data_IF_400794756181
#
_entry.id   IF_400794756181
#
_cell.length_a   1.000
_cell.length_b   1.000
_cell.length_c   1.000
_cell.angle_alpha   90.00
_cell.angle_beta   90.00
_cell.angle_gamma   90.00
#
_symmetry.space_group_name_H-M   'P 1'
#
loop_
_entity.id
_entity.type
_entity.pdbx_description
1 polymer ?
#
# COMPACT_ATOMS: atom_id res chain seq x y z
N UNK A 1 11.02 -18.45 16.13
CA UNK A 1 10.93 -18.39 14.15
C UNK A 1 9.64 -19.55 14.48
N UNK A 2 8.43 -19.20 13.81
CA UNK A 2 7.94 -20.05 13.58
C UNK A 2 8.28 -21.13 11.77
N UNK A 3 8.52 -22.45 11.88
CA UNK A 3 8.02 -23.01 10.50
C UNK A 3 7.18 -23.28 10.35
N UNK A 4 6.57 -22.80 8.75
CA UNK A 4 5.56 -23.36 8.23
C UNK A 4 6.30 -24.05 6.81
N UNK A 5 5.12 -25.26 7.13
CA UNK A 5 4.94 -26.29 5.15
C UNK A 5 4.21 -25.60 4.24
N UNK A 6 5.12 -25.94 3.23
CA UNK A 6 4.48 -25.77 1.99
C UNK A 6 3.52 -27.19 1.42
N UNK A 7 2.04 -26.84 1.69
CA UNK A 7 1.53 -27.55 1.11
C UNK A 7 1.46 -28.85 -0.60
N UNK A 8 0.96 -29.20 -0.74
CA UNK A 8 0.54 -29.73 -2.35
C UNK A 8 0.42 -28.55 -2.97
N UNK A 9 -0.36 -27.67 -3.02
CA UNK A 9 -1.07 -27.04 -3.89
C UNK A 9 -0.01 -25.55 -4.11
N UNK A 10 0.76 -25.55 -3.22
CA UNK A 10 2.07 -24.37 -3.19
C UNK A 10 1.99 -23.36 -1.77
N UNK A 11 1.08 -23.94 -0.92
CA UNK A 11 0.59 -22.68 -0.09
C UNK A 11 1.06 -22.95 1.28
N UNK A 12 1.60 -21.31 1.64
CA UNK A 12 1.95 -21.08 3.38
C UNK A 12 0.72 -20.87 4.16
N UNK A 13 0.78 -21.51 5.33
CA UNK A 13 -0.25 -20.49 6.39
C UNK A 13 0.60 -19.76 7.41
N UNK A 14 0.30 -17.91 7.06
CA UNK A 14 0.39 -17.29 8.16
C UNK A 14 0.36 -17.62 9.56
N UNK A 15 1.17 -17.79 10.77
CA UNK A 15 0.67 -18.23 11.96
C UNK A 15 0.21 -16.30 12.26
N UNK A 16 -0.92 -17.02 13.43
CA UNK A 16 -1.28 -16.23 14.28
C UNK A 16 -0.62 -14.78 15.02
N UNK A 17 0.35 -14.84 15.26
CA UNK A 17 1.37 -14.01 16.14
C UNK A 17 1.31 -13.00 15.06
N UNK A 18 1.92 -13.54 13.61
CA UNK A 18 2.61 -12.46 12.29
C UNK A 18 1.75 -11.97 11.43
N UNK A 19 0.25 -12.81 11.69
CA UNK A 19 -0.89 -11.77 11.19
C UNK A 19 -1.12 -11.11 11.91
N UNK A 20 -1.43 -10.68 13.03
CA UNK A 20 -2.47 -9.97 13.88
C UNK A 20 -0.62 -8.27 14.08
N UNK A 21 0.88 -9.09 14.31
CA UNK A 21 1.40 -8.01 13.74
C UNK A 21 1.36 -6.95 12.63
N UNK A 22 1.51 -7.68 11.20
CA UNK A 22 1.12 -6.94 10.31
C UNK A 22 -0.59 -6.67 10.38
N UNK A 23 -1.04 -6.84 10.74
CA UNK A 23 -2.99 -6.29 10.38
C UNK A 23 -3.61 -7.19 9.73
N UNK A 24 -3.32 -8.41 9.49
CA UNK A 24 -3.55 -9.30 8.22
C UNK A 24 -4.82 -9.51 8.85
N UNK A 25 -5.97 -9.42 7.88
CA UNK A 25 -7.15 -9.75 7.62
C UNK A 25 -7.80 -10.40 6.53
N UNK A 26 -8.56 -11.39 6.92
CA UNK A 26 -9.22 -12.64 5.49
C UNK A 26 -9.62 -11.56 4.45
N UNK A 27 -9.09 -11.91 3.08
CA UNK A 27 -9.03 -11.02 2.51
C UNK A 27 -7.79 -10.13 1.64
N UNK A 28 -7.27 -9.54 2.58
CA UNK A 28 -5.98 -8.74 2.85
C UNK A 28 -5.22 -9.45 1.33
N UNK A 29 -4.81 -8.23 0.64
CA UNK A 29 -4.19 -8.55 -0.37
C UNK A 29 -2.53 -8.08 -0.13
N UNK A 30 -1.42 -9.33 -0.54
CA UNK A 30 -0.43 -8.87 -0.51
C UNK A 30 0.37 -9.46 -1.75
N UNK A 31 1.71 -8.62 -1.76
CA UNK A 31 2.49 -8.64 -2.61
C UNK A 31 3.55 -9.50 -1.68
N UNK A 32 4.20 -10.08 -3.09
CA UNK A 32 5.36 -11.36 -2.99
C UNK A 32 6.63 -11.54 -4.03
N UNK A 33 7.47 -10.62 -3.65
CA UNK A 33 8.84 -11.11 -4.35
C UNK A 33 9.76 -11.45 -3.80
N UNK A 34 10.74 -11.97 -4.87
CA UNK A 34 11.77 -12.67 -5.01
C UNK A 34 13.05 -11.80 -4.97
N UNK A 35 13.85 -11.74 -3.56
CA UNK A 35 14.79 -11.32 -3.25
C UNK A 35 16.46 -12.23 -3.24
N UNK A 36 16.85 -12.64 -3.97
CA UNK A 36 17.98 -13.92 -4.48
C UNK A 36 17.15 -14.78 -3.33
N UNK A 37 17.74 -15.26 -2.33
CA UNK A 37 17.13 -16.79 -2.19
C UNK A 37 16.27 -16.48 -0.76
N UNK A 38 15.66 -15.48 -0.68
CA UNK A 38 14.37 -15.08 0.15
C UNK A 38 13.12 -14.72 -0.50
N UNK A 39 12.11 -14.85 0.12
CA UNK A 39 10.87 -14.17 -0.04
C UNK A 39 10.63 -12.91 0.82
N UNK A 40 10.21 -11.85 0.08
CA UNK A 40 9.77 -11.01 1.02
C UNK A 40 8.21 -10.76 0.34
N UNK A 41 6.97 -11.43 2.07
CA UNK A 41 5.80 -10.84 1.71
C UNK A 41 5.39 -9.38 2.30
N UNK A 42 4.90 -8.58 1.82
CA UNK A 42 4.27 -7.36 2.68
C UNK A 42 3.03 -7.09 2.04
N UNK A 43 2.32 -5.89 2.82
CA UNK A 43 0.99 -6.03 2.49
C UNK A 43 0.68 -5.02 1.03
N UNK A 44 -0.07 -5.35 -0.08
CA UNK A 44 -0.29 -4.82 -1.30
C UNK A 44 -0.93 -3.37 -0.65
N UNK A 45 0.04 -2.28 -0.97
CA UNK A 45 -0.53 -0.85 -0.84
C UNK A 45 -1.33 -0.72 -1.85
N UNK A 46 -2.19 -0.40 -1.44
CA UNK A 46 -3.72 0.71 -2.81
C UNK A 46 -3.20 1.88 -2.22
N UNK A 47 -2.53 2.86 -2.54
CA UNK A 47 -2.53 4.15 -2.60
C UNK A 47 -3.77 4.48 -2.82
N UNK A 48 -4.72 4.71 -2.62
CA UNK A 48 -6.12 5.28 -2.46
C UNK A 48 -5.76 6.68 -2.68
N UNK A 49 -6.27 7.81 -3.68
CA UNK A 49 -6.49 9.11 -3.48
C UNK A 49 -6.13 9.69 -2.40
N UNK A 50 -6.81 9.11 -1.58
CA UNK A 50 -6.66 10.17 0.23
C UNK A 50 -5.56 9.79 0.70
N UNK A 51 -4.59 8.52 0.53
CA UNK A 51 -3.42 8.54 1.06
C UNK A 51 -2.26 9.45 0.34
N UNK A 52 -2.76 10.51 -0.96
CA UNK A 52 -2.11 10.98 -2.09
C UNK A 52 -2.72 12.56 -1.32
N UNK A 53 -3.35 12.96 -0.39
CA UNK A 53 -3.97 13.98 0.10
C UNK A 53 -2.93 15.07 1.04
N UNK A 54 -2.01 15.73 0.47
CA UNK A 54 -1.23 16.34 0.93
C UNK A 54 0.36 16.16 1.17
N UNK A 55 0.58 15.25 -0.07
CA UNK A 55 2.10 14.98 -0.33
C UNK A 55 2.44 15.33 -1.75
N UNK A 56 1.79 16.20 -2.70
CA UNK A 56 1.75 17.29 -3.42
C UNK A 56 1.56 18.87 -2.17
N UNK A 57 2.41 19.42 -2.27
CA UNK A 57 2.81 20.46 -1.45
C UNK A 57 2.00 21.42 -1.34
N UNK A 58 1.44 21.56 -0.02
CA UNK A 58 0.15 22.24 0.12
C UNK A 58 1.10 24.15 -0.17
N UNK A 59 0.24 24.39 -1.38
CA UNK A 59 0.55 25.73 -1.71
C UNK A 59 -0.51 26.72 -0.92
N UNK A 60 0.20 27.49 -0.12
CA UNK A 60 -1.25 28.19 0.38
C UNK A 60 -1.23 29.54 -0.74
N UNK A 61 -2.20 29.11 -1.53
CA UNK A 61 -3.18 30.33 -3.09
C UNK A 61 -3.92 31.29 -2.86
N UNK A 62 -3.65 32.29 -3.14
CA UNK A 62 -4.90 33.08 -2.37
C UNK A 62 -5.99 32.60 -3.41
N UNK A 63 -7.55 32.86 -3.31
CA UNK A 63 -8.62 32.50 -3.74
C UNK A 63 -8.24 32.97 -5.46
N UNK A 64 -8.09 34.39 -5.44
CA UNK A 64 -7.86 35.27 -6.82
C UNK A 64 -6.79 34.52 -7.43
N UNK A 65 -5.82 34.01 -7.11
CA UNK A 65 -4.66 33.30 -7.79
C UNK A 65 -5.19 32.12 -8.99
N UNK A 66 -6.25 31.42 -8.56
CA UNK A 66 -6.93 30.88 -8.50
C UNK A 66 -8.17 30.76 -9.83
N UNK A 67 -8.96 31.91 -9.75
CA UNK A 67 -9.55 32.74 -10.44
C UNK A 67 -8.63 33.46 -12.19
N UNK A 68 -7.56 33.86 -11.79
CA UNK A 68 -7.18 34.06 -12.74
C UNK A 68 -6.57 33.14 -13.99
N UNK A 69 -6.15 32.32 -12.81
CA UNK A 69 -5.51 30.82 -13.98
C UNK A 69 -6.65 29.71 -14.66
N UNK A 70 -7.80 30.35 -13.89
CA UNK A 70 -8.98 29.53 -14.85
C UNK A 70 -9.46 30.25 -16.11
N UNK A 71 -9.41 31.61 -15.80
CA UNK A 71 -9.97 32.95 -16.94
C UNK A 71 -9.07 32.77 -18.13
N UNK A 72 -7.93 32.47 -18.39
CA UNK A 72 -7.22 32.20 -19.41
C UNK A 72 -7.19 31.36 -20.71
N UNK A 73 -8.11 30.62 -20.51
CA UNK A 73 -8.43 29.56 -21.61
C UNK A 73 -9.29 29.80 -22.86
N UNK A 74 -9.54 30.81 -22.59
CA UNK A 74 -10.56 31.80 -23.93
C UNK A 74 -9.49 32.37 -25.25
#
# INVERSE_FOLDING_TARGET
>A
MPTVVLDKKGRITIPSEIRSRLGLKPGSRLEVTLEGDRIVIRPARRLQARDLLGIAGVEETKLEDIEQALGETS
#
